data_IF_043405664298
#
_entry.id   IF_043405664298
#
_cell.length_a   1.000
_cell.length_b   1.000
_cell.length_c   1.000
_cell.angle_alpha   90.00
_cell.angle_beta   90.00
_cell.angle_gamma   90.00
#
_symmetry.space_group_name_H-M   'P 1'
#
loop_
_entity.id
_entity.type
_entity.pdbx_description
1 polymer ?
#
# COMPACT_ATOMS: atom_id res chain seq x y z
N UNK A 1 30.89 26.45 -30.93
CA UNK A 1 30.65 25.01 -31.26
C UNK A 1 30.93 24.34 -30.20
N UNK A 2 31.74 24.28 -29.64
CA UNK A 2 32.12 23.70 -28.08
C UNK A 2 30.70 24.09 -27.47
N UNK A 3 30.58 24.91 -27.10
CA UNK A 3 28.99 24.97 -26.16
C UNK A 3 27.76 24.47 -26.88
N UNK A 4 27.73 24.18 -27.91
CA UNK A 4 26.77 23.77 -28.29
C UNK A 4 26.62 22.30 -28.17
N UNK A 5 27.27 21.79 -28.45
CA UNK A 5 28.00 20.11 -28.12
C UNK A 5 27.35 20.05 -26.79
N UNK A 6 27.27 21.06 -25.78
CA UNK A 6 27.47 20.19 -23.87
C UNK A 6 25.63 20.69 -24.35
N UNK A 7 25.11 21.63 -24.77
CA UNK A 7 23.52 22.31 -24.61
C UNK A 7 22.98 20.74 -25.34
N UNK A 8 23.47 20.47 -26.38
CA UNK A 8 22.61 19.47 -26.69
C UNK A 8 22.63 17.79 -25.71
N UNK A 9 23.92 18.02 -25.63
CA UNK A 9 23.97 16.67 -24.48
C UNK A 9 22.99 16.74 -23.18
N UNK A 10 23.11 17.90 -22.96
CA UNK A 10 22.43 18.60 -21.53
C UNK A 10 20.36 18.41 -22.02
N UNK A 11 20.51 18.59 -22.90
CA UNK A 11 18.70 17.97 -23.47
C UNK A 11 18.78 16.89 -23.59
N UNK A 12 19.84 16.23 -23.99
CA UNK A 12 19.53 14.67 -24.23
C UNK A 12 19.20 14.17 -22.71
N UNK A 13 19.56 14.45 -22.01
CA UNK A 13 19.43 13.85 -20.81
C UNK A 13 18.28 14.42 -19.99
N UNK A 14 17.28 14.82 -19.97
CA UNK A 14 16.28 15.11 -19.36
C UNK A 14 14.80 14.78 -20.06
N UNK A 15 15.38 14.05 -21.31
CA UNK A 15 14.31 13.23 -22.35
C UNK A 15 13.74 12.23 -21.27
N UNK A 16 14.56 11.09 -20.71
CA UNK A 16 14.54 9.83 -20.25
C UNK A 16 13.67 9.84 -18.96
N UNK A 17 12.85 10.00 -18.44
CA UNK A 17 12.28 9.84 -16.74
C UNK A 17 10.91 9.07 -16.50
N UNK A 18 9.89 9.89 -17.00
CA UNK A 18 8.66 9.58 -15.93
C UNK A 18 7.25 8.40 -17.23
N UNK A 19 7.08 7.11 -17.33
CA UNK A 19 6.55 6.20 -18.04
C UNK A 19 6.68 4.52 -17.40
N UNK A 20 6.17 4.59 -16.73
CA UNK A 20 6.14 2.68 -15.95
C UNK A 20 5.51 1.79 -15.40
N UNK A 21 4.20 1.97 -15.98
CA UNK A 21 3.02 0.77 -15.35
C UNK A 21 2.08 0.10 -16.66
N UNK A 22 2.86 -0.13 -17.52
CA UNK A 22 2.15 -0.79 -18.74
C UNK A 22 2.59 -2.77 -18.86
N UNK A 23 1.97 -3.55 -18.29
CA UNK A 23 2.45 -4.93 -18.57
C UNK A 23 1.76 -5.47 -19.63
N UNK A 24 0.53 -5.11 -19.87
CA UNK A 24 -0.63 -6.04 -20.54
C UNK A 24 -1.33 -5.18 -21.36
N UNK A 25 -0.58 -4.63 -22.72
CA UNK A 25 -1.47 -4.04 -23.93
C UNK A 25 -0.62 -2.29 -24.06
N UNK A 26 -1.80 -2.00 -24.58
CA UNK A 26 -0.99 -0.36 -24.81
C UNK A 26 -0.46 0.64 -24.14
N UNK A 27 0.36 1.08 -24.10
CA UNK A 27 0.57 2.40 -22.86
C UNK A 27 0.32 3.82 -23.59
N UNK A 28 -0.15 4.21 -22.66
CA UNK A 28 -0.97 5.97 -23.30
C UNK A 28 0.12 6.98 -22.16
N UNK A 29 0.79 7.75 -22.62
CA UNK A 29 1.12 8.91 -21.80
C UNK A 29 0.20 9.71 -21.19
N UNK A 30 0.25 10.99 -20.24
CA UNK A 30 -0.54 11.84 -20.00
C UNK A 30 -0.54 12.60 -21.36
N UNK A 31 -2.14 12.64 -21.74
CA UNK A 31 -2.54 13.32 -23.22
C UNK A 31 -3.06 12.30 -24.10
N UNK A 32 -2.65 11.08 -24.31
CA UNK A 32 -2.80 10.26 -25.20
C UNK A 32 -4.29 9.76 -25.06
N UNK A 33 -4.67 9.57 -26.29
CA UNK A 33 -6.01 9.44 -26.12
C UNK A 33 -6.14 8.05 -25.63
N UNK A 34 -6.91 7.67 -25.24
CA UNK A 34 -7.46 6.13 -24.24
C UNK A 34 -8.95 5.67 -24.67
N UNK A 35 -9.46 5.93 -25.45
CA UNK A 35 -10.83 5.68 -25.97
C UNK A 35 -10.77 4.20 -26.39
N UNK A 36 -10.93 3.36 -26.58
CA UNK A 36 -11.23 1.97 -27.28
C UNK A 36 -11.46 2.35 -28.85
N UNK A 37 -12.37 2.91 -28.66
CA UNK A 37 -13.03 3.00 -30.50
C UNK A 37 -11.81 3.95 -31.45
N UNK A 38 -10.50 4.38 -30.99
CA UNK A 38 -9.55 4.92 -31.72
C UNK A 38 -8.41 3.52 -31.93
N UNK A 39 -8.14 2.06 -31.74
CA UNK A 39 -7.68 1.39 -31.92
C UNK A 39 -8.56 0.43 -32.60
N UNK A 40 -7.73 0.05 -33.63
CA UNK A 40 -8.77 -0.91 -35.02
C UNK A 40 -7.92 -2.46 -33.83
N UNK A 41 -9.08 -3.06 -33.61
CA UNK A 41 -8.61 -4.41 -33.30
C UNK A 41 -9.47 -5.31 -34.12
N UNK A 42 -8.30 -5.78 -35.11
CA UNK A 42 -8.56 -6.98 -36.17
C UNK A 42 -8.61 -8.08 -35.78
N UNK A 43 -8.66 -8.34 -34.52
CA UNK A 43 -8.53 -9.92 -33.79
C UNK A 43 -8.84 -9.99 -32.39
N UNK A 44 -9.66 -10.60 -31.86
CA UNK A 44 -10.59 -10.79 -30.68
C UNK A 44 -10.37 -10.93 -29.45
N UNK A 45 -8.62 -10.44 -29.16
CA UNK A 45 -7.91 -10.52 -28.48
C UNK A 45 -8.38 -9.13 -27.99
N UNK A 46 -8.85 -9.09 -26.55
CA UNK A 46 -9.23 -7.73 -25.63
C UNK A 46 -7.58 -7.28 -25.38
N UNK A 47 -7.43 -6.54 -25.92
CA UNK A 47 -6.19 -5.18 -25.62
C UNK A 47 -6.67 -4.31 -24.60
N UNK A 48 -6.42 -4.73 -23.45
CA UNK A 48 -6.09 -3.92 -22.20
C UNK A 48 -5.48 -2.35 -22.09
N UNK A 49 -5.90 -1.37 -22.20
CA UNK A 49 -4.94 -0.01 -22.66
C UNK A 49 -4.88 0.50 -20.84
N UNK A 50 -3.09 0.69 -21.17
CA UNK A 50 -3.45 1.43 -19.47
C UNK A 50 -2.75 2.82 -19.63
N UNK A 51 -3.20 4.05 -18.75
CA UNK A 51 -2.40 5.27 -18.40
C UNK A 51 -1.23 4.67 -17.71
N UNK A 52 -0.05 5.80 -18.21
CA UNK A 52 0.87 6.27 -17.40
C UNK A 52 0.86 5.87 -15.55
N UNK A 53 1.67 5.60 -14.93
CA UNK A 53 1.29 5.88 -13.39
C UNK A 53 1.06 7.51 -13.30
N UNK A 54 0.37 7.56 -12.49
CA UNK A 54 -0.11 8.80 -11.45
C UNK A 54 -0.58 9.69 -12.87
N UNK A 55 -1.34 9.02 -13.89
CA UNK A 55 -2.67 9.47 -14.56
C UNK A 55 -3.61 8.36 -14.66
N UNK A 56 -4.77 8.63 -15.23
CA UNK A 56 -6.13 7.69 -15.51
C UNK A 56 -6.80 7.89 -16.55
N UNK A 57 -7.54 6.84 -17.10
CA UNK A 57 -8.58 7.04 -18.36
C UNK A 57 -10.08 7.12 -17.69
N UNK A 58 -10.04 8.54 -18.44
CA UNK A 58 -11.82 9.21 -17.89
C UNK A 58 -12.72 8.15 -18.29
N UNK A 59 -13.61 7.67 -17.49
CA UNK A 59 -14.47 6.68 -17.97
C UNK A 59 -16.16 7.58 -18.78
N UNK A 60 -16.31 8.78 -18.64
CA UNK A 60 -17.72 8.86 -18.71
C UNK A 60 -18.13 8.94 -20.21
N UNK A 61 -19.23 8.70 -20.18
CA UNK A 61 -20.17 8.82 -21.78
C UNK A 61 -20.25 9.86 -22.13
N UNK A 62 -20.13 10.92 -21.57
CA UNK A 62 -19.65 12.53 -22.07
C UNK A 62 -18.65 12.73 -22.91
N UNK A 63 -17.80 12.05 -22.50
CA UNK A 63 -16.35 12.31 -23.22
C UNK A 63 -15.81 12.28 -24.67
N UNK A 64 -16.21 12.33 -25.82
CA UNK A 64 -15.98 11.88 -27.37
C UNK A 64 -14.69 11.43 -27.12
N UNK A 65 -14.01 12.04 -26.44
CA UNK A 65 -12.24 11.54 -26.79
C UNK A 65 -11.82 11.89 -25.45
N UNK A 66 -11.44 10.49 -24.91
CA UNK A 66 -10.90 10.40 -23.59
C UNK A 66 -9.48 10.30 -23.42
N UNK A 67 -8.80 11.22 -22.56
CA UNK A 67 -7.38 11.31 -22.76
C UNK A 67 -6.49 10.95 -21.30
N UNK A 68 -5.60 10.06 -21.56
CA UNK A 68 -4.98 9.78 -20.02
C UNK A 68 -4.91 11.27 -19.20
N UNK A 69 -5.09 10.92 -18.12
CA UNK A 69 -5.09 12.38 -16.89
C UNK A 69 -4.61 12.41 -15.92
N UNK A 70 -3.80 12.66 -15.62
CA UNK A 70 -3.31 13.03 -14.30
C UNK A 70 -3.95 12.90 -12.45
N UNK A 71 -3.87 11.84 -12.07
CA UNK A 71 -4.49 12.05 -10.64
C UNK A 71 -4.00 13.31 -9.87
N UNK A 72 -5.17 13.80 -9.62
CA UNK A 72 -5.07 14.80 -8.47
C UNK A 72 -4.43 14.40 -7.03
N UNK A 73 -3.47 15.20 -6.57
CA UNK A 73 -2.83 15.27 -5.32
C UNK A 73 -3.53 15.61 -4.28
N UNK A 74 -3.09 15.82 -2.91
CA UNK A 74 -3.99 16.30 -1.63
C UNK A 74 -4.07 17.56 -1.97
N UNK A 75 -5.43 18.34 -1.38
CA UNK A 75 -5.79 19.12 -1.71
C UNK A 75 -6.48 19.87 -3.00
N UNK A 76 -6.33 19.04 -4.07
CA UNK A 76 -6.47 18.96 -5.56
C UNK A 76 -8.08 19.02 -5.66
N UNK A 77 -8.87 19.77 -6.61
CA UNK A 77 -9.89 18.97 -6.96
C UNK A 77 -10.30 18.15 -7.37
N UNK A 78 -11.25 17.21 -7.07
CA UNK A 78 -11.45 15.74 -7.95
C UNK A 78 -12.93 15.78 -7.95
N UNK A 79 -13.43 14.87 -8.29
CA UNK A 79 -14.89 14.33 -8.15
C UNK A 79 -15.71 14.56 -9.67
N UNK A 80 -14.93 15.11 -11.15
CA UNK A 80 -15.90 15.96 -12.10
C UNK A 80 -15.35 14.39 -12.88
N UNK A 81 -15.38 13.89 -13.96
CA UNK A 81 -14.96 13.24 -14.87
C UNK A 81 -13.55 12.71 -15.48
N UNK A 82 -12.83 14.38 -15.44
CA UNK A 82 -11.53 14.16 -15.90
C UNK A 82 -10.69 14.77 -14.52
N UNK A 83 -11.01 14.25 -13.03
CA UNK A 83 -10.59 13.91 -11.98
C UNK A 83 -10.66 13.08 -11.16
N UNK A 84 -9.66 12.32 -10.63
CA UNK A 84 -9.92 11.40 -10.03
C UNK A 84 -8.66 11.29 -8.90
N UNK A 85 -9.00 11.19 -7.42
CA UNK A 85 -7.27 11.00 -6.60
C UNK A 85 -6.04 9.85 -6.93
N UNK A 86 -4.99 10.48 -6.56
CA UNK A 86 -4.15 9.27 -6.68
C UNK A 86 -4.59 8.28 -5.59
N UNK A 87 -3.94 6.80 -5.38
CA UNK A 87 -4.14 6.19 -4.22
C UNK A 87 -3.42 6.73 -3.36
N UNK A 88 -3.46 7.02 -1.98
CA UNK A 88 -4.25 6.43 -1.11
C UNK A 88 -5.64 7.47 -0.88
N UNK A 89 -5.35 8.66 -1.38
CA UNK A 89 -6.71 9.93 -1.49
C UNK A 89 -7.60 9.25 -1.95
N UNK A 90 -8.42 9.98 -1.74
CA UNK A 90 -9.83 9.87 -1.67
C UNK A 90 -10.57 10.89 -2.24
N UNK A 91 -11.37 10.99 -2.90
CA UNK A 91 -12.38 12.69 -3.55
C UNK A 91 -13.29 12.87 -2.31
N UNK A 92 -13.18 13.79 -1.91
CA UNK A 92 -14.25 14.31 -0.86
C UNK A 92 -14.64 15.56 -1.54
N UNK A 93 -15.97 15.66 -0.95
CA UNK A 93 -16.95 16.69 -1.07
C UNK A 93 -17.34 17.64 0.33
N UNK A 94 -16.84 18.68 0.36
CA UNK A 94 -17.06 19.50 1.93
C UNK A 94 -17.98 20.59 1.12
N UNK A 95 -19.30 20.87 1.62
CA UNK A 95 -20.15 21.82 0.57
C UNK A 95 -20.27 21.42 -0.36
N UNK A 96 -19.62 22.09 -1.10
CA UNK A 96 -19.70 22.53 -2.96
C UNK A 96 -18.33 22.33 -3.61
N UNK A 97 -17.28 21.88 -2.73
CA UNK A 97 -15.92 21.95 -3.03
C UNK A 97 -15.32 20.64 -2.90
N UNK A 98 -15.26 19.52 -4.41
CA UNK A 98 -14.43 18.24 -4.24
C UNK A 98 -12.91 18.67 -4.10
N UNK A 99 -12.39 17.98 -3.16
CA UNK A 99 -11.01 17.85 -3.55
C UNK A 99 -10.04 16.72 -3.11
N UNK A 100 -9.52 15.77 -3.18
CA UNK A 100 -8.59 14.35 -2.63
C UNK A 100 -7.79 14.79 -1.29
N UNK A 101 -8.45 13.73 -0.46
CA UNK A 101 -7.78 14.17 1.01
C UNK A 101 -7.29 12.59 1.26
N UNK A 102 -6.94 11.69 2.49
CA UNK A 102 -6.38 11.12 3.14
C UNK A 102 -7.53 10.29 3.91
N UNK A 103 -8.68 9.19 3.96
CA UNK A 103 -9.41 9.18 4.65
C UNK A 103 -9.27 8.20 5.52
N UNK A 104 -10.30 8.13 6.90
CA UNK A 104 -10.35 6.69 7.50
C UNK A 104 -9.18 6.45 8.55
N UNK A 105 -8.78 7.97 8.46
CA UNK A 105 -6.74 7.25 8.78
C UNK A 105 -6.13 7.58 10.51
N UNK A 106 -7.71 7.66 10.91
CA UNK A 106 -7.57 7.78 12.61
C UNK A 106 -8.08 6.90 13.02
N UNK A 107 -7.91 6.14 14.36
CA UNK A 107 -8.32 5.19 15.17
C UNK A 107 -9.06 5.89 16.16
N UNK A 108 -9.59 4.73 17.15
CA UNK A 108 -10.80 5.27 18.20
C UNK A 108 -9.74 6.21 19.66
N UNK A 109 -10.45 7.21 19.38
CA UNK A 109 -9.82 8.18 20.46
C UNK A 109 -8.96 9.48 19.84
N UNK A 110 -8.43 9.18 18.52
CA UNK A 110 -7.54 10.35 18.13
C UNK A 110 -8.09 11.23 17.60
N UNK A 111 -7.58 12.20 18.16
CA UNK A 111 -7.60 13.81 17.62
C UNK A 111 -8.42 14.16 15.73
N UNK A 112 -9.45 14.37 15.90
CA UNK A 112 -9.94 15.00 14.56
C UNK A 112 -11.21 15.88 14.35
N UNK A 113 -11.04 16.26 12.91
CA UNK A 113 -11.38 17.89 12.74
C UNK A 113 -12.94 17.77 11.71
N UNK A 114 -13.24 16.11 11.48
CA UNK A 114 -14.13 15.97 10.91
C UNK A 114 -14.12 13.74 10.68
N UNK A 115 -15.40 13.55 10.94
CA UNK A 115 -15.96 12.71 10.40
C UNK A 115 -14.78 11.43 9.48
N UNK A 116 -14.14 12.55 8.59
CA UNK A 116 -14.21 11.70 7.63
C UNK A 116 -12.39 11.11 7.60
N UNK A 117 -11.66 11.63 8.55
CA UNK A 117 -10.24 11.34 9.36
C UNK A 117 -10.34 10.06 10.06
N UNK A 118 -11.83 9.47 10.45
CA UNK A 118 -11.81 8.75 11.55
C UNK A 118 -12.06 7.28 10.75
N UNK A 119 -11.23 6.43 11.19
CA UNK A 119 -11.86 5.01 10.31
C UNK A 119 -13.01 4.86 10.34
N UNK A 120 -13.09 3.64 9.85
CA UNK A 120 -15.15 3.10 9.25
C UNK A 120 -15.68 2.63 10.70
N UNK A 121 -16.48 2.70 10.73
CA UNK A 121 -17.43 2.82 11.64
C UNK A 121 -17.45 3.76 12.76
N UNK A 122 -16.35 4.82 13.11
CA UNK A 122 -15.72 5.62 13.94
C UNK A 122 -16.37 7.20 12.90
N UNK A 123 -17.19 8.42 14.03
CA UNK A 123 -17.66 9.70 13.84
C UNK A 123 -16.10 10.41 15.02
N UNK A 124 -16.17 11.59 13.94
CA UNK A 124 -15.47 12.76 14.82
C UNK A 124 -16.65 13.29 15.66
N UNK A 125 -16.65 12.98 17.21
CA UNK A 125 -17.38 13.53 18.28
C UNK A 125 -16.55 14.35 19.23
N UNK A 126 -16.90 15.50 19.32
CA UNK A 126 -16.23 16.38 20.23
C UNK A 126 -15.14 16.64 19.76
N UNK A 127 -14.77 16.14 18.68
CA UNK A 127 -12.97 16.59 18.21
C UNK A 127 -11.91 15.20 18.34
N UNK A 128 -12.94 13.75 18.61
CA UNK A 128 -12.01 13.17 18.98
C UNK A 128 -13.31 11.81 18.20
N UNK A 129 -11.63 10.82 17.39
CA UNK A 129 -12.50 9.88 16.71
C UNK A 129 -13.54 8.66 17.63
N UNK A 130 -14.78 8.37 17.89
CA UNK A 130 -15.46 7.40 18.82
C UNK A 130 -16.43 7.03 18.26
N UNK A 131 -17.24 5.54 18.25
CA UNK A 131 -18.26 5.50 17.75
C UNK A 131 -19.57 6.52 18.46
N UNK A 132 -20.40 6.90 17.89
CA UNK A 132 -21.88 7.55 18.33
C UNK A 132 -22.29 6.98 19.19
N UNK A 133 -23.56 7.54 20.50
CA UNK A 133 -23.83 7.35 21.59
C UNK A 133 -24.80 6.58 20.93
N UNK A 134 -24.68 4.77 21.74
CA UNK A 134 -25.66 4.21 21.50
C UNK A 134 -25.76 3.51 20.17
N UNK A 135 -24.12 3.72 19.62
CA UNK A 135 -23.73 2.74 18.51
C UNK A 135 -22.91 1.91 19.20
N UNK A 136 -22.85 0.63 18.57
CA UNK A 136 -22.13 -0.74 19.33
C UNK A 136 -20.57 -0.94 18.04
N UNK A 137 -19.92 -1.61 18.82
CA UNK A 137 -18.96 -1.56 17.85
C UNK A 137 -19.43 -3.07 16.71
N UNK A 138 -18.76 -2.70 15.49
CA UNK A 138 -18.56 -4.44 14.63
C UNK A 138 -17.36 -4.58 14.50
N UNK A 139 -16.26 -4.34 14.72
CA UNK A 139 -15.27 -4.71 14.34
C UNK A 139 -13.70 -4.30 15.51
N UNK A 140 -12.88 -4.45 15.90
CA UNK A 140 -11.75 -4.72 16.59
C UNK A 140 -11.10 -3.14 16.41
N UNK A 141 -10.82 -2.62 15.24
CA UNK A 141 -10.72 -1.30 15.35
C UNK A 141 -11.58 0.26 15.39
N UNK A 142 -13.09 -0.65 15.99
CA UNK A 142 -13.60 0.29 16.94
C UNK A 142 -13.83 0.49 18.14
N UNK A 143 -13.15 0.30 18.88
CA UNK A 143 -12.41 -0.07 20.01
C UNK A 143 -11.25 1.05 20.67
N UNK A 144 -11.23 1.03 21.65
CA UNK A 144 -10.23 1.34 22.75
C UNK A 144 -8.98 0.44 22.51
N UNK A 145 -7.61 1.30 22.80
CA UNK A 145 -6.43 0.45 22.70
C UNK A 145 -6.72 -0.66 23.84
N UNK A 146 -6.02 -2.12 23.75
CA UNK A 146 -6.13 -2.79 25.02
C UNK A 146 -7.59 -3.59 24.84
N UNK A 147 -8.41 -3.09 23.84
CA UNK A 147 -9.62 -3.56 23.84
C UNK A 147 -10.08 -3.98 22.33
N UNK A 148 -11.10 -5.18 21.79
CA UNK A 148 -11.61 -6.03 21.11
C UNK A 148 -12.84 -5.94 20.86
N UNK A 149 -13.64 -5.67 19.71
CA UNK A 149 -15.22 -5.54 19.71
C UNK A 149 -15.78 -6.93 20.02
N UNK A 150 -16.63 -7.49 20.78
CA UNK A 150 -17.38 -8.58 20.56
C UNK A 150 -18.90 -8.62 20.37
N UNK A 151 -17.93 -8.85 18.50
CA UNK A 151 -19.39 -8.38 17.37
C UNK A 151 -19.21 -10.39 17.16
N UNK A 152 -20.74 -10.65 17.64
CA UNK A 152 -21.79 -11.47 16.50
C UNK A 152 -22.80 -10.77 16.76
N UNK A 153 -23.54 -10.48 15.52
CA UNK A 153 -24.66 -9.78 15.57
C UNK A 153 -26.20 -11.10 15.47
N UNK A 154 -25.63 -12.36 16.14
CA UNK A 154 -26.09 -13.47 16.28
C UNK A 154 -27.18 -12.98 17.55
N UNK A 155 -28.40 -12.81 18.06
CA UNK A 155 -29.29 -12.71 18.61
C UNK A 155 -28.98 -12.59 20.33
N UNK A 156 -28.95 -11.30 20.81
CA UNK A 156 -29.41 -11.05 21.98
C UNK A 156 -27.96 -10.89 23.13
N UNK A 157 -26.68 -10.89 22.22
CA UNK A 157 -25.37 -10.70 23.01
C UNK A 157 -25.15 -9.03 23.16
N UNK A 158 -25.27 -8.11 24.12
CA UNK A 158 -24.63 -6.39 23.98
C UNK A 158 -23.28 -6.36 23.43
N UNK A 159 -23.40 -6.31 21.63
CA UNK A 159 -22.02 -6.04 21.15
C UNK A 159 -21.35 -4.73 22.24
N UNK A 160 -19.87 -4.70 22.50
CA UNK A 160 -19.51 -4.04 23.28
C UNK A 160 -18.24 -4.23 23.47
N UNK A 161 -17.26 -3.31 23.03
CA UNK A 161 -15.80 -3.00 23.61
C UNK A 161 -15.16 -4.32 24.52
N UNK A 162 -14.60 -4.64 24.68
CA UNK A 162 -14.12 -6.05 25.93
C UNK A 162 -12.12 -5.74 25.93
N UNK A 163 -11.90 -5.94 26.93
CA UNK A 163 -10.71 -6.17 26.65
C UNK A 163 -10.46 -7.44 26.46
N UNK A 164 -9.18 -6.96 26.26
CA UNK A 164 -8.54 -8.05 25.34
C UNK A 164 -7.47 -9.28 26.31
N UNK A 165 -8.26 -10.53 26.01
CA UNK A 165 -6.97 -11.70 26.91
C UNK A 165 -5.48 -11.56 27.13
N UNK A 166 -5.25 -11.99 28.41
CA UNK A 166 -3.66 -12.14 29.15
C UNK A 166 -3.38 -13.28 27.89
N UNK A 167 -2.15 -13.19 27.88
CA UNK A 167 -1.25 -14.22 27.31
C UNK A 167 -1.23 -15.62 27.65
N UNK A 168 -1.92 -16.96 27.17
CA UNK A 168 -2.04 -18.48 27.92
C UNK A 168 -3.60 -18.65 28.10
N UNK A 169 -4.45 -16.87 27.92
CA UNK A 169 -6.00 -17.10 27.77
C UNK A 169 -6.42 -18.08 26.63
N UNK A 170 -7.82 -19.02 26.79
CA UNK A 170 -8.15 -18.93 25.47
C UNK A 170 -8.77 -18.26 24.68
N UNK A 171 -8.73 -18.03 23.35
CA UNK A 171 -9.16 -17.29 22.44
C UNK A 171 -9.98 -17.89 21.28
N UNK A 172 -10.51 -17.29 20.41
CA UNK A 172 -11.19 -17.84 18.84
C UNK A 172 -10.41 -16.86 17.92
N UNK A 173 -9.75 -15.53 17.84
CA UNK A 173 -9.37 -14.90 17.22
C UNK A 173 -8.41 -13.66 17.32
N UNK A 174 -7.39 -13.58 16.46
CA UNK A 174 -6.20 -12.58 17.18
C UNK A 174 -6.71 -10.93 18.03
N UNK A 175 -7.83 -10.59 17.16
CA UNK A 175 -7.93 -9.48 18.45
C UNK A 175 -8.83 -9.90 19.61
N UNK A 176 -8.65 -10.71 19.84
CA UNK A 176 -8.99 -11.18 21.36
C UNK A 176 -7.74 -11.19 22.34
N UNK A 177 -6.38 -11.07 21.19
CA UNK A 177 -4.98 -11.11 22.42
C UNK A 177 -4.56 -9.68 22.30
N UNK A 178 -3.71 -9.44 23.37
CA UNK A 178 -2.96 -8.36 23.23
C UNK A 178 -2.10 -8.49 22.25
N UNK A 179 -1.58 -7.15 21.79
CA UNK A 179 -1.24 -6.58 20.56
C UNK A 179 0.01 -7.50 20.33
N UNK A 180 1.10 -7.99 20.98
CA UNK A 180 1.83 -8.98 21.04
C UNK A 180 1.95 -10.44 21.24
N UNK A 181 0.68 -10.59 20.95
CA UNK A 181 0.14 -12.03 20.66
C UNK A 181 -1.08 -11.65 19.85
N UNK A 182 -0.94 -13.36 19.35
CA UNK A 182 -1.77 -13.95 18.78
C UNK A 182 -2.48 -15.12 19.31
N UNK A 183 -3.53 -15.37 18.53
CA UNK A 183 -5.02 -16.45 18.82
C UNK A 183 -4.39 -17.63 18.06
N UNK A 184 -3.55 -18.61 18.91
CA UNK A 184 -2.87 -20.13 18.22
C UNK A 184 -2.98 -20.94 18.83
N UNK A 185 -3.29 -21.68 18.11
CA UNK A 185 -3.44 -23.23 18.41
C UNK A 185 -1.85 -23.35 19.64
N UNK A 186 -1.22 -24.24 20.94
CA UNK A 186 -0.29 -24.58 21.62
C UNK A 186 0.24 -26.03 20.91
N UNK A 187 1.48 -26.26 21.43
CA UNK A 187 1.93 -27.51 21.11
C UNK A 187 1.09 -28.13 21.60
N UNK A 188 1.36 -29.44 20.87
CA UNK A 188 0.44 -31.11 21.52
C UNK A 188 -1.43 -30.84 21.71
N UNK A 189 -1.74 -29.16 21.44
CA UNK A 189 -3.03 -28.88 22.11
C UNK A 189 -3.68 -28.22 20.26
N UNK A 190 -4.49 -29.45 19.78
CA UNK A 190 -5.42 -28.92 18.70
C UNK A 190 -6.90 -28.64 18.87
N UNK A 191 -7.19 -28.82 20.00
CA UNK A 191 -8.57 -28.64 20.13
C UNK A 191 -9.10 -27.17 20.84
N UNK A 192 -7.93 -26.41 21.48
CA UNK A 192 -8.54 -24.78 21.87
C UNK A 192 -7.38 -24.09 21.19
N UNK A 193 -7.81 -22.96 20.82
CA UNK A 193 -6.06 -21.79 21.07
C UNK A 193 -6.38 -21.25 21.93
N UNK A 194 -5.34 -20.43 21.99
CA UNK A 194 -4.95 -19.40 22.69
C UNK A 194 -3.94 -18.28 22.64
N UNK A 195 -4.17 -17.40 23.59
CA UNK A 195 -3.35 -16.18 22.80
C UNK A 195 -1.90 -16.62 23.25
N UNK A 196 -0.92 -16.34 22.25
CA UNK A 196 0.50 -16.92 22.41
C UNK A 196 1.48 -15.77 22.03
N UNK A 197 2.51 -15.60 22.67
CA UNK A 197 4.02 -14.46 22.00
C UNK A 197 3.70 -14.29 20.72
N UNK A 198 3.84 -13.37 19.66
CA UNK A 198 4.72 -13.01 18.49
C UNK A 198 5.92 -14.34 18.42
N UNK A 199 6.27 -14.95 17.22
CA UNK A 199 7.69 -15.01 16.80
C UNK A 199 7.99 -15.93 18.07
N UNK A 200 7.06 -17.05 18.65
CA UNK A 200 7.18 -17.82 19.95
C UNK A 200 7.44 -19.33 19.13
N UNK A 201 6.90 -19.70 17.60
CA UNK A 201 7.04 -21.21 17.25
C UNK A 201 8.43 -21.62 16.60
N UNK A 202 8.82 -22.48 16.77
CA UNK A 202 10.04 -22.84 15.86
C UNK A 202 9.95 -24.01 14.62
N UNK A 203 11.37 -24.45 13.85
CA UNK A 203 11.08 -25.01 13.27
C UNK A 203 10.50 -26.18 13.10
N UNK A 204 9.34 -26.40 12.48
CA UNK A 204 8.11 -28.01 12.62
C UNK A 204 6.87 -27.74 13.17
N UNK A 205 7.19 -26.56 14.13
CA UNK A 205 5.73 -26.43 14.41
C UNK A 205 4.62 -25.85 13.56
N UNK A 206 3.13 -26.09 13.94
CA UNK A 206 2.32 -25.91 13.19
C UNK A 206 1.79 -24.50 13.48
N UNK A 207 1.50 -23.75 12.30
CA UNK A 207 0.68 -22.33 12.30
C UNK A 207 0.17 -22.49 11.01
N UNK A 208 -0.80 -21.17 11.49
CA UNK A 208 -1.66 -20.80 10.09
C UNK A 208 -1.08 -19.88 9.17
N UNK A 209 -1.54 -19.67 8.21
CA UNK A 209 -1.42 -18.72 6.82
C UNK A 209 -2.20 -18.07 6.93
N UNK A 210 -3.10 -17.74 7.82
CA UNK A 210 -3.89 -16.58 8.15
C UNK A 210 -3.38 -15.31 8.67
N UNK A 211 -4.31 -14.51 7.86
CA UNK A 211 -3.43 -12.74 8.19
C UNK A 211 -3.46 -12.51 9.66
N UNK A 212 -2.89 -11.66 10.25
CA UNK A 212 -3.00 -11.27 11.75
C UNK A 212 -3.80 -9.88 11.98
N UNK A 213 -4.71 -9.70 12.81
CA UNK A 213 -5.39 -8.45 13.12
C UNK A 213 -4.63 -7.46 13.69
N UNK A 214 -3.41 -7.77 13.79
CA UNK A 214 -2.42 -6.53 14.51
C UNK A 214 -2.22 -5.51 13.34
N UNK A 215 -2.15 -4.41 13.46
CA UNK A 215 -1.80 -3.50 12.55
C UNK A 215 -1.53 -4.33 11.01
N UNK A 216 -2.49 -4.44 10.42
CA UNK A 216 -2.38 -5.32 8.74
C UNK A 216 -1.90 -4.02 8.51
N UNK A 217 -0.46 -4.45 8.35
CA UNK A 217 0.08 -3.20 7.34
C UNK A 217 0.19 -3.77 5.89
N UNK A 218 -0.73 -3.96 5.81
CA UNK A 218 -0.87 -4.33 4.00
C UNK A 218 -0.39 -5.80 4.31
N UNK A 219 0.67 -6.36 5.36
CA UNK A 219 1.29 -7.64 5.32
C UNK A 219 0.76 -9.03 5.30
N UNK A 220 -0.85 -9.04 5.46
CA UNK A 220 -0.78 -10.40 5.36
C UNK A 220 -0.70 -11.54 5.58
N UNK A 221 0.33 -11.03 7.10
CA UNK A 221 0.87 -12.25 7.17
C UNK A 221 1.24 -12.24 8.74
N UNK A 222 0.97 -13.30 9.63
CA UNK A 222 0.90 -13.57 11.35
C UNK A 222 2.37 -14.33 11.47
N UNK A 223 2.77 -13.37 12.75
CA UNK A 223 3.95 -13.24 13.25
C UNK A 223 4.06 -14.56 14.19
N UNK A 224 3.71 -15.37 13.85
CA UNK A 224 3.77 -16.99 14.30
C UNK A 224 5.65 -17.17 15.32
N UNK A 225 5.91 -17.49 13.39
CA UNK A 225 7.39 -18.20 13.77
C UNK A 225 8.35 -17.43 14.21
N UNK A 226 9.15 -17.77 14.92
CA UNK A 226 10.19 -17.09 15.13
C UNK A 226 11.43 -16.87 13.96
N UNK A 227 12.49 -15.65 14.34
CA UNK A 227 13.21 -15.17 13.35
C UNK A 227 13.60 -16.02 12.28
N UNK A 228 13.44 -16.01 10.90
CA UNK A 228 14.02 -16.38 9.78
C UNK A 228 12.68 -17.79 9.48
N UNK A 229 11.99 -17.98 10.12
CA UNK A 229 11.16 -19.04 9.95
C UNK A 229 9.25 -17.74 9.21
N UNK A 230 9.27 -18.85 8.25
CA UNK A 230 7.54 -18.45 7.49
C UNK A 230 6.56 -19.57 7.65
N UNK A 231 5.75 -18.90 8.00
CA UNK A 231 4.66 -20.70 8.29
C UNK A 231 3.79 -20.86 6.40
N UNK A 232 4.45 -22.50 6.29
CA UNK A 232 4.34 -22.68 5.07
C UNK A 232 3.78 -24.04 5.29
N UNK A 233 2.50 -24.18 3.98
CA UNK A 233 1.61 -25.55 4.48
C UNK A 233 1.52 -25.87 5.69
N UNK A 234 1.10 -24.58 6.58
CA UNK A 234 0.70 -25.38 8.24
C UNK A 234 1.81 -25.70 9.16
N UNK A 235 3.05 -25.11 8.78
CA UNK A 235 4.30 -25.50 9.72
C UNK A 235 5.32 -24.27 9.71
N UNK A 236 6.29 -24.22 10.31
CA UNK A 236 6.76 -22.99 10.37
C UNK A 236 7.82 -24.04 9.54
N UNK A 237 8.90 -23.07 8.60
CA UNK A 237 9.65 -23.50 7.48
C UNK A 237 10.56 -22.81 7.68
N UNK A 238 11.74 -23.22 7.24
CA UNK A 238 13.34 -21.89 6.59
C UNK A 238 12.19 -21.45 5.02
N UNK A 239 12.45 -20.28 5.26
CA UNK A 239 11.84 -19.87 4.00
C UNK A 239 12.48 -20.74 2.66
N UNK A 240 11.73 -21.59 1.80
CA UNK A 240 12.09 -22.40 0.44
C UNK A 240 12.18 -21.72 -0.23
N UNK A 241 13.05 -20.30 -0.32
CA UNK A 241 12.55 -19.28 -1.29
C UNK A 241 14.11 -19.99 -2.52
N UNK A 242 13.99 -20.58 -3.16
CA UNK A 242 14.36 -21.00 -4.45
C UNK A 242 13.21 -20.38 -5.56
N UNK A 243 12.95 -18.84 -5.35
CA UNK A 243 12.35 -17.82 -6.00
C UNK A 243 12.85 -18.56 -7.41
N UNK A 244 12.14 -18.98 -8.43
CA UNK A 244 12.73 -19.06 -9.99
C UNK A 244 13.20 -17.40 -9.83
N UNK A 245 14.33 -17.38 -10.16
CA UNK A 245 15.06 -16.48 -10.29
C UNK A 245 14.81 -15.88 -12.31
N UNK A 246 13.79 -16.44 -12.55
CA UNK A 246 13.64 -15.96 -13.62
C UNK A 246 12.73 -14.24 -14.05
N UNK A 247 12.82 -14.40 -15.49
CA UNK A 247 12.53 -13.30 -15.66
C UNK A 247 11.14 -12.55 -15.74
N UNK A 248 10.54 -12.04 -14.77
CA UNK A 248 9.28 -11.74 -14.82
C UNK A 248 8.69 -10.41 -15.57
N UNK A 249 9.35 -10.15 -16.82
CA UNK A 249 9.20 -9.73 -17.81
C UNK A 249 8.94 -10.52 -19.16
N UNK A 250 9.28 -11.60 -19.54
CA UNK A 250 9.19 -12.89 -20.19
C UNK A 250 7.54 -12.83 -20.61
N UNK A 251 7.51 -12.66 -22.20
CA UNK A 251 6.19 -12.52 -22.66
C UNK A 251 5.28 -13.71 -22.26
N UNK A 252 5.87 -14.85 -22.10
CA UNK A 252 5.21 -16.19 -21.58
C UNK A 252 4.78 -16.20 -20.18
N UNK A 253 5.47 -15.47 -19.20
CA UNK A 253 4.95 -15.61 -18.02
C UNK A 253 5.22 -14.08 -17.21
N UNK A 254 3.94 -13.16 -17.48
CA UNK A 254 3.21 -12.08 -17.51
C UNK A 254 3.15 -11.59 -15.62
N UNK A 255 3.59 -12.91 -15.18
CA UNK A 255 3.64 -12.19 -13.37
C UNK A 255 4.75 -13.01 -12.74
N UNK A 256 5.07 -12.76 -11.42
CA UNK A 256 5.62 -13.51 -10.79
C UNK A 256 4.43 -14.70 -10.20
N UNK A 257 4.88 -15.74 -9.69
CA UNK A 257 4.14 -17.08 -9.54
C UNK A 257 3.96 -16.61 -8.25
N UNK A 258 2.24 -15.87 -8.25
CA UNK A 258 1.32 -15.33 -6.83
C UNK A 258 1.59 -16.46 -5.49
N UNK A 259 1.90 -17.72 -5.81
CA UNK A 259 2.27 -18.85 -4.98
C UNK A 259 2.97 -18.50 -4.07
N UNK A 260 4.59 -17.46 -4.25
CA UNK A 260 5.31 -17.56 -3.21
C UNK A 260 5.46 -15.90 -2.63
N UNK A 261 4.55 -15.03 -2.81
CA UNK A 261 4.62 -13.25 -2.22
C UNK A 261 5.79 -13.08 -3.03
N UNK A 262 5.60 -12.87 -4.50
CA UNK A 262 7.25 -12.36 -5.14
C UNK A 262 6.54 -11.36 -5.98
N UNK A 263 7.21 -10.09 -5.95
CA UNK A 263 7.30 -8.93 -6.53
C UNK A 263 8.30 -9.11 -7.90
N UNK A 264 8.36 -8.69 -9.05
CA UNK A 264 9.29 -8.02 -10.19
C UNK A 264 9.93 -7.27 -9.43
N UNK A 265 11.00 -7.44 -8.50
CA UNK A 265 12.29 -6.05 -9.41
C UNK A 265 12.98 -6.11 -9.97
N UNK A 266 13.51 -5.10 -10.28
CA UNK A 266 15.04 -4.65 -11.30
C UNK A 266 16.16 -4.94 -10.99
N UNK A 267 16.89 -5.42 -11.91
CA UNK A 267 17.73 -5.79 -11.71
C UNK A 267 19.17 -4.61 -12.07
N UNK A 268 18.74 -3.52 -12.77
CA UNK A 268 19.40 -2.53 -12.82
C UNK A 268 18.23 -1.25 -13.22
N UNK A 269 18.94 0.42 -12.57
CA UNK A 269 18.00 1.13 -13.51
C UNK A 269 18.84 1.88 -15.36
N UNK A 270 19.25 0.93 -15.67
CA UNK A 270 19.47 1.00 -17.57
C UNK A 270 19.15 0.03 -18.23
N UNK A 271 18.80 -1.17 -17.87
CA UNK A 271 18.18 -2.02 -18.28
C UNK A 271 17.10 -3.08 -17.85
N UNK A 272 15.62 -1.99 -18.24
CA UNK A 272 14.43 -2.37 -17.41
C UNK A 272 13.43 -3.16 -18.70
N UNK A 273 13.89 -4.20 -19.16
CA UNK A 273 13.32 -5.24 -20.01
C UNK A 273 13.76 -6.96 -18.91
N UNK A 274 14.72 -6.71 -18.43
CA UNK A 274 14.72 -7.83 -17.01
C UNK A 274 14.23 -7.71 -15.81
N UNK A 275 13.18 -7.38 -15.22
CA UNK A 275 12.54 -8.01 -13.84
C UNK A 275 13.12 -9.28 -13.44
N UNK A 276 14.04 -9.46 -12.23
CA UNK A 276 13.80 -10.81 -11.93
C UNK A 276 12.46 -10.60 -10.83
N UNK A 277 11.88 -11.95 -10.80
CA UNK A 277 11.19 -12.62 -9.64
C UNK A 277 12.36 -12.26 -8.46
N UNK A 278 11.40 -10.85 -7.38
CA UNK A 278 12.23 -11.57 -5.94
C UNK A 278 10.88 -11.78 -5.29
N UNK A 279 11.46 -12.10 -4.08
CA UNK A 279 10.45 -12.56 -2.87
C UNK A 279 9.88 -10.83 -2.09
N UNK A 280 8.97 -10.56 -2.52
CA UNK A 280 8.00 -9.77 -1.66
C UNK A 280 8.30 -10.08 -0.39
N UNK A 281 9.11 -11.19 0.41
CA UNK A 281 9.40 -11.47 1.89
C UNK A 281 10.73 -10.51 1.82
N UNK A 282 9.54 -9.38 2.96
CA UNK A 282 10.23 -9.24 3.86
C UNK A 282 11.21 -9.85 4.43
N UNK A 283 12.47 -9.68 4.56
CA UNK A 283 13.29 -10.50 5.07
C UNK A 283 13.61 -10.81 6.27
N UNK A 284 12.39 -11.98 6.68
CA UNK A 284 12.54 -12.38 7.76
C UNK A 284 13.61 -13.10 8.53
N UNK A 285 14.89 -12.39 8.59
CA UNK A 285 15.55 -12.35 9.45
C UNK A 285 15.57 -11.94 10.65
N UNK A 286 16.45 -12.04 12.06
CA UNK A 286 16.73 -11.77 13.01
C UNK A 286 15.86 -9.53 13.28
N UNK A 287 16.50 -8.97 12.24
CA UNK A 287 16.34 -7.36 12.31
C UNK A 287 15.06 -7.31 11.90
N UNK A 288 14.25 -8.98 11.62
CA UNK A 288 12.84 -8.06 11.17
C UNK A 288 12.10 -8.41 12.20
N UNK A 289 12.31 -9.33 13.27
CA UNK A 289 11.62 -9.59 14.07
C UNK A 289 11.69 -8.21 15.41
N UNK A 290 13.08 -8.26 14.94
CA UNK A 290 13.55 -6.88 16.23
C UNK A 290 12.78 -5.53 15.63
N UNK A 291 12.33 -5.25 14.88
CA UNK A 291 12.16 -3.91 13.79
C UNK A 291 10.04 -4.17 13.72
N UNK A 292 9.29 -5.09 13.81
CA UNK A 292 8.02 -5.72 14.02
C UNK A 292 7.77 -4.89 15.75
N UNK A 293 8.98 -5.74 16.04
CA UNK A 293 8.95 -6.00 18.09
C UNK A 293 9.30 -4.57 18.46
N UNK A 294 9.56 -3.85 17.73
CA UNK A 294 10.08 -2.53 17.96
C UNK A 294 8.26 -1.63 17.68
N UNK A 295 7.84 -1.71 16.82
CA UNK A 295 7.03 -1.04 16.42
C UNK A 295 5.81 -1.66 16.99
N UNK A 296 5.49 -2.58 17.59
CA UNK A 296 4.60 -2.86 18.40
C UNK A 296 4.79 -2.48 19.73
N UNK A 297 6.20 -2.84 20.39
CA UNK A 297 6.42 -1.85 21.42
C UNK A 297 5.49 -0.51 21.61
N UNK A 298 6.40 0.10 20.63
CA UNK A 298 6.00 1.66 20.05
C UNK A 298 4.39 2.24 20.32
N UNK A 299 3.95 1.06 19.50
CA UNK A 299 2.44 1.39 19.60
C UNK A 299 1.71 0.91 20.95
N UNK A 300 2.23 -0.18 21.71
CA UNK A 300 1.80 -0.12 23.21
C UNK A 300 2.27 1.05 24.08
N UNK A 301 3.17 1.52 24.20
CA UNK A 301 4.07 2.64 25.03
C UNK A 301 3.06 3.96 24.79
N UNK A 302 2.34 3.85 23.48
CA UNK A 302 1.55 5.24 23.24
C UNK A 302 -0.21 4.85 23.45
N UNK A 303 -0.42 3.62 23.33
CA UNK A 303 -1.84 2.99 23.60
C UNK A 303 -2.43 3.60 22.31
N UNK A 304 -1.55 3.54 20.78
CA UNK A 304 -2.31 3.67 20.23
C UNK A 304 -3.62 2.53 19.43
N UNK A 305 -4.28 3.20 18.94
CA UNK A 305 -5.68 2.26 19.03
C UNK A 305 -5.48 1.01 17.59
N UNK A 306 -6.26 0.00 17.76
CA UNK A 306 -6.09 -1.34 17.04
C UNK A 306 -6.61 -0.79 15.77
N UNK A 307 -6.00 -1.19 14.27
CA UNK A 307 -6.01 -0.44 12.99
C UNK A 307 -6.41 -1.97 12.30
N UNK A 308 -7.46 -2.85 12.34
CA UNK A 308 -7.53 -3.82 11.22
C UNK A 308 -7.92 -2.63 9.84
N UNK A 309 -7.19 -2.84 8.70
CA UNK A 309 -7.02 -2.11 7.46
C UNK A 309 -7.12 -0.58 7.69
N UNK A 310 -6.53 0.08 7.80
CA UNK A 310 -6.47 1.74 7.78
C UNK A 310 -4.91 1.96 7.11
N UNK A 311 -5.29 2.89 5.35
CA UNK A 311 -4.50 3.42 5.47
C UNK A 311 -3.10 4.83 6.50
N UNK A 312 -2.73 4.67 6.85
CA UNK A 312 -1.54 5.09 7.77
C UNK A 312 -1.11 6.63 7.02
N UNK A 313 -2.32 7.08 7.61
CA UNK A 313 -2.13 8.93 7.51
C UNK A 313 -0.98 9.58 8.18
N UNK A 314 -1.14 10.49 8.11
CA UNK A 314 0.16 11.50 8.85
C UNK A 314 0.32 12.10 10.26
N UNK A 315 -1.22 11.88 11.18
CA UNK A 315 -1.98 12.25 12.23
C UNK A 315 -2.43 11.08 12.45
N UNK A 316 -1.98 10.07 12.26
CA UNK A 316 -2.28 8.38 13.10
C UNK A 316 -1.11 8.48 14.05
N UNK A 317 -1.79 7.82 15.21
CA UNK A 317 -1.09 7.61 16.02
C UNK A 317 0.48 7.04 15.88
N UNK A 318 0.47 6.00 15.21
CA UNK A 318 1.85 4.93 14.69
C UNK A 318 2.42 6.28 14.06
N UNK A 319 1.97 6.46 13.18
CA UNK A 319 2.59 8.05 12.10
C UNK A 319 3.20 9.06 13.09
N UNK A 320 2.92 9.53 14.08
CA UNK A 320 3.14 10.35 15.34
C UNK A 320 4.14 9.64 15.93
N UNK A 321 4.00 8.46 16.71
CA UNK A 321 4.96 8.08 17.81
C UNK A 321 6.08 7.42 17.13
N UNK A 322 5.30 6.73 16.49
CA UNK A 322 6.07 5.17 15.42
C UNK A 322 6.78 4.99 14.27
N UNK A 323 6.82 6.33 13.97
CA UNK A 323 7.43 6.92 12.61
C UNK A 323 8.78 5.89 12.39
N UNK A 324 9.42 6.56 13.39
CA UNK A 324 11.01 5.60 13.01
C UNK A 324 10.84 4.37 12.79
N UNK A 325 9.92 3.42 14.04
CA UNK A 325 10.21 1.74 13.84
C UNK A 325 9.36 1.21 12.55
N UNK A 326 8.54 2.09 12.38
CA UNK A 326 7.66 2.00 10.98
C UNK A 326 8.26 1.83 9.82
N UNK A 327 9.26 3.39 9.38
CA UNK A 327 9.85 3.59 7.87
C UNK A 327 11.56 3.13 7.96
N UNK A 328 11.57 2.74 9.57
CA UNK A 328 13.48 2.17 9.35
C UNK A 328 13.47 0.40 9.15
N UNK A 329 12.03 0.05 9.35
CA UNK A 329 11.89 -1.30 9.48
C UNK A 329 12.28 -1.92 8.03
N UNK A 330 12.60 -2.72 7.79
CA UNK A 330 13.36 -3.12 6.53
C UNK A 330 11.89 -4.58 6.47
N UNK A 331 11.01 -4.70 7.35
CA UNK A 331 9.94 -5.77 6.75
C UNK A 331 8.89 -5.43 7.05
N UNK A 332 8.55 -4.16 7.28
CA UNK A 332 7.18 -3.96 7.33
C UNK A 332 7.01 -3.34 5.43
N UNK A 333 5.98 -3.70 4.79
CA UNK A 333 5.45 -2.97 3.53
C UNK A 333 5.45 -1.19 4.19
N UNK A 334 6.35 -0.80 4.27
CA UNK A 334 6.72 0.95 4.41
C UNK A 334 5.35 1.92 3.67
N UNK A 335 4.36 2.73 3.92
CA UNK A 335 3.65 3.42 3.98
C UNK A 335 4.57 4.69 2.79
N UNK A 336 4.36 4.46 1.51
CA UNK A 336 5.47 5.27 0.46
C UNK A 336 5.21 6.37 0.40
N UNK A 337 4.05 7.14 1.18
CA UNK A 337 3.86 8.51 0.87
C UNK A 337 4.36 9.39 2.13
N UNK A 338 4.58 8.39 3.42
CA UNK A 338 5.19 8.97 4.65
C UNK A 338 6.41 8.32 5.05
N UNK A 339 7.49 7.86 4.48
CA UNK A 339 8.35 7.31 5.47
C UNK A 339 9.45 8.02 4.66
N UNK A 340 9.45 8.65 3.71
CA UNK A 340 10.68 9.50 3.12
C UNK A 340 10.20 10.94 2.11
N UNK A 341 11.14 11.64 1.45
CA UNK A 341 11.08 12.05 0.41
C UNK A 341 11.24 11.70 -0.42
N UNK A 342 10.85 10.72 -0.97
CA UNK A 342 11.37 9.70 -2.43
C UNK A 342 10.39 8.84 -2.57
N UNK A 343 9.59 8.80 -3.67
CA UNK A 343 8.25 7.58 -3.88
C UNK A 343 9.34 6.14 -3.65
N UNK A 344 9.08 5.41 -2.99
CA UNK A 344 8.90 3.94 -3.63
C UNK A 344 10.01 2.90 -3.73
N UNK A 345 9.97 1.80 -2.85
CA UNK A 345 10.86 0.92 -3.12
C UNK A 345 10.64 1.09 -4.83
N UNK A 346 11.64 0.46 -5.20
CA UNK A 346 11.90 -0.02 -7.13
C UNK A 346 11.94 -1.73 -7.40
N UNK A 347 10.47 -1.35 -6.85
CA UNK A 347 9.65 -2.17 -7.97
C UNK A 347 10.35 -1.75 -9.06
N UNK A 348 10.21 -3.28 -10.41
CA UNK A 348 10.36 -2.83 -11.43
C UNK A 348 10.06 -1.68 -12.17
N UNK A 349 10.63 -0.73 -12.03
CA UNK A 349 10.74 1.02 -12.73
C UNK A 349 11.77 1.09 -13.71
N UNK A 350 11.07 0.69 -14.72
CA UNK A 350 11.15 1.37 -16.13
C UNK A 350 11.41 2.97 -17.05
N UNK A 351 12.70 3.82 -16.22
CA UNK A 351 12.87 5.41 -16.80
C UNK A 351 12.14 5.18 -18.00
N UNK A 352 10.97 5.93 -18.24
CA UNK A 352 10.48 6.70 -19.36
C UNK A 352 11.28 6.93 -20.26
N UNK A 353 10.58 7.37 -21.19
CA UNK A 353 10.99 8.99 -21.80
C UNK A 353 9.83 9.84 -22.00
N UNK A 354 9.84 10.76 -21.28
CA UNK A 354 8.65 12.00 -21.56
C UNK A 354 9.49 13.46 -20.57
N UNK A 355 9.86 13.87 -21.73
CA UNK A 355 9.95 15.60 -22.03
C UNK A 355 9.68 16.05 -23.06
N UNK A 356 7.96 16.55 -22.71
CA UNK A 356 8.08 17.36 -24.44
C UNK A 356 8.35 18.75 -24.27
N UNK A 357 9.62 18.89 -25.07
CA UNK A 357 10.15 20.16 -25.31
C UNK A 357 9.01 20.21 -26.95
N UNK A 358 7.99 21.03 -27.15
CA UNK A 358 6.92 21.29 -28.03
C UNK A 358 8.33 21.54 -29.28
N UNK A 359 8.32 21.28 -30.65
CA UNK A 359 9.00 21.07 -31.65
C UNK A 359 8.37 22.60 -31.86
N UNK A 360 7.97 23.40 -31.28
CA UNK A 360 8.05 24.57 -31.30
C UNK A 360 8.81 25.52 -30.38
N UNK A 361 8.94 25.29 -29.44
CA UNK A 361 10.04 25.38 -28.54
C UNK A 361 11.61 25.23 -29.18
N UNK A 362 12.00 24.02 -29.48
CA UNK A 362 13.30 23.62 -30.04
C UNK A 362 13.94 24.92 -31.31
N UNK A 363 12.39 25.30 -31.88
CA UNK A 363 12.36 26.30 -32.76
C UNK A 363 12.44 27.45 -32.74
N UNK A 364 12.35 27.70 -31.15
CA UNK A 364 11.52 29.38 -30.74
C UNK A 364 13.29 29.29 -30.15
N UNK A 365 14.29 28.61 -29.82
CA UNK A 365 15.36 28.22 -29.06
C UNK A 365 16.21 28.33 -30.60
N UNK A 366 16.37 27.82 -31.38
CA UNK A 366 17.31 28.00 -32.57
C UNK A 366 16.99 29.48 -33.52
N UNK A 367 15.67 30.03 -33.59
CA UNK A 367 14.93 31.01 -33.72
C UNK A 367 15.74 32.11 -33.46
N UNK A 368 16.21 32.16 -31.88
CA UNK A 368 16.52 33.07 -30.76
C UNK A 368 17.86 33.00 -31.12
N UNK A 369 18.76 32.06 -31.25
CA UNK A 369 19.89 31.95 -31.44
C UNK A 369 20.70 32.38 -32.88
N UNK A 370 19.67 32.32 -33.82
CA UNK A 370 19.69 32.66 -35.00
C UNK A 370 20.05 34.02 -35.10
N UNK A 371 19.38 34.41 -34.17
CA UNK A 371 18.94 36.11 -34.18
C UNK A 371 19.66 36.99 -33.46
N UNK A 372 20.81 35.54 -32.61
CA UNK A 372 21.39 36.38 -31.57
C UNK A 372 23.11 36.35 -32.46
N UNK A 373 23.46 36.20 -33.54
CA UNK A 373 24.48 35.68 -34.16
C UNK A 373 23.84 36.08 -36.08
#
# INVERSE_FOLDING_TARGET
MKFIYGLLALAASIVTANAQFCSIGLCLKEGDNCSPKNYNFTNNNVVDFNCEWGTFCPTSSQIFTPVCTKYSGPGETCGTPFTDCMSPYQCRTVNTLSTCAIGGYLGFGEDCNTDYQCGSGLYCVEGACSLKPNVICNYDGECPFGQWCNGTSLLNTPVQCQSVYASGSKCTRDGQCSYDNYCGYKDGDNNFMYCQPSFNKKLGDACSPHGSSFVDLESSYRYECSASLTCLGGTCQNPTMTVPTGDCMDAATQSCPSTYGSDCQCTSTSQIQTGKCTPTIVELNANCQTSVQSLVQCAIDHECPSIESITLGPDSCIMKHCKSELCESNCLQQPTDTCGDQPLYAVCNLPSSSSVVLPSFVLLIVAIIALLF
#
